data_IF_361423766408
#
_entry.id   IF_361423766408
#
_cell.length_a   1.000
_cell.length_b   1.000
_cell.length_c   1.000
_cell.angle_alpha   90.00
_cell.angle_beta   90.00
_cell.angle_gamma   90.00
#
_symmetry.space_group_name_H-M   'P 1'
#
loop_
_entity.id
_entity.type
_entity.pdbx_description
1 polymer ?
#
# COMPACT_ATOMS: atom_id res chain seq x y z
N UNK A 1 -6.90 -14.96 -21.30
CA UNK A 1 -6.82 -14.11 -20.54
C UNK A 1 -5.56 -13.07 -21.00
N UNK A 2 -6.40 -11.36 -21.32
CA UNK A 2 -5.38 -10.81 -21.51
C UNK A 2 -5.30 -9.35 -20.65
N UNK A 3 -4.40 -8.41 -20.75
CA UNK A 3 -4.55 -7.34 -19.95
C UNK A 3 -5.89 -6.76 -20.00
N UNK A 4 -6.68 -6.55 -20.93
CA UNK A 4 -7.98 -6.00 -21.18
C UNK A 4 -9.24 -7.15 -20.03
N UNK A 5 -8.90 -8.70 -19.59
CA UNK A 5 -9.86 -8.99 -18.87
C UNK A 5 -9.35 -8.49 -17.39
N UNK A 6 -8.15 -8.17 -17.02
CA UNK A 6 -7.93 -7.77 -15.95
C UNK A 6 -8.12 -6.21 -14.97
N UNK A 7 -9.62 -6.39 -14.36
CA UNK A 7 -9.99 -4.99 -13.54
C UNK A 7 -9.78 -5.35 -11.59
N UNK A 8 -8.65 -4.73 -11.56
CA UNK A 8 -8.10 -4.46 -10.34
C UNK A 8 -8.41 -3.51 -9.40
N UNK A 9 -9.84 -2.48 -9.90
CA UNK A 9 -10.78 -1.84 -9.42
C UNK A 9 -12.16 -2.57 -9.24
N UNK A 10 -12.58 -3.82 -9.87
CA UNK A 10 -13.27 -4.23 -9.23
C UNK A 10 -13.33 -4.98 -8.27
N UNK A 11 -13.64 -4.70 -7.26
CA UNK A 11 -13.78 -4.72 -5.92
C UNK A 11 -14.68 -6.05 -5.75
N UNK A 12 -15.71 -6.34 -5.97
CA UNK A 12 -16.80 -7.41 -6.25
C UNK A 12 -16.19 -8.62 -6.43
N UNK A 13 -14.95 -8.72 -7.19
CA UNK A 13 -13.84 -9.78 -7.30
C UNK A 13 -13.57 -10.48 -6.29
N UNK A 14 -13.15 -9.28 -5.19
CA UNK A 14 -12.26 -9.41 -4.12
C UNK A 14 -13.07 -9.63 -2.77
N UNK A 15 -14.50 -9.73 -2.77
CA UNK A 15 -15.10 -10.03 -2.05
C UNK A 15 -15.40 -11.68 -2.29
N UNK A 16 -15.09 -12.49 -3.40
CA UNK A 16 -15.78 -13.84 -3.65
C UNK A 16 -14.34 -14.33 -3.79
N UNK A 17 -13.48 -13.85 -4.20
CA UNK A 17 -12.05 -14.43 -3.89
C UNK A 17 -10.73 -13.71 -4.25
N UNK A 18 -9.76 -14.03 -3.89
CA UNK A 18 -8.30 -13.44 -4.26
C UNK A 18 -8.25 -13.72 -5.64
N UNK A 19 -8.08 -12.91 -6.94
CA UNK A 19 -8.10 -13.17 -8.14
C UNK A 19 -6.21 -13.94 -8.23
N UNK A 20 -5.99 -14.99 -7.98
CA UNK A 20 -4.62 -15.03 -8.06
C UNK A 20 -4.24 -15.57 -9.64
N UNK A 21 -5.01 -16.04 -10.50
CA UNK A 21 -5.34 -15.85 -11.50
C UNK A 21 -4.46 -14.82 -12.70
N UNK A 22 -5.35 -13.36 -12.38
CA UNK A 22 -4.70 -12.44 -12.55
C UNK A 22 -3.87 -12.01 -12.16
N UNK A 23 -2.90 -12.11 -10.93
CA UNK A 23 -1.61 -12.13 -10.49
C UNK A 23 -0.56 -12.74 -11.46
N UNK A 24 -1.30 -14.23 -11.34
CA UNK A 24 -0.64 -14.98 -12.35
C UNK A 24 -0.06 -14.13 -13.81
N UNK A 25 -1.07 -14.40 -14.23
CA UNK A 25 -0.90 -13.67 -15.70
C UNK A 25 0.21 -12.12 -15.49
N UNK A 26 -0.09 -11.41 -15.17
CA UNK A 26 0.35 -10.07 -14.60
C UNK A 26 1.75 -10.62 -14.37
N UNK A 27 2.55 -11.18 -13.12
CA UNK A 27 3.77 -11.70 -12.75
C UNK A 27 4.54 -12.80 -14.12
N UNK A 28 3.78 -13.31 -15.65
CA UNK A 28 4.19 -13.79 -16.25
C UNK A 28 4.53 -12.98 -17.68
N UNK A 29 3.89 -12.11 -17.49
CA UNK A 29 3.30 -11.22 -19.18
C UNK A 29 3.47 -9.29 -18.53
N UNK A 30 3.43 -9.15 -17.73
CA UNK A 30 3.33 -7.66 -17.44
C UNK A 30 3.47 -7.22 -16.12
N UNK A 31 5.03 -7.67 -15.80
CA UNK A 31 5.23 -7.55 -14.01
C UNK A 31 5.07 -6.29 -13.59
N UNK A 32 5.12 -5.31 -14.37
CA UNK A 32 5.38 -4.00 -14.02
C UNK A 32 4.02 -3.08 -15.03
N UNK A 33 3.02 -3.10 -14.83
CA UNK A 33 1.86 -2.77 -16.07
C UNK A 33 1.19 -1.29 -14.94
N UNK A 34 0.66 -0.56 -16.21
CA UNK A 34 0.08 0.93 -15.55
C UNK A 34 -1.37 0.38 -15.94
N UNK A 35 -2.44 0.13 -14.90
CA UNK A 35 -3.65 -0.10 -14.66
C UNK A 35 -4.35 1.61 -14.81
N UNK A 36 -5.24 1.76 -15.85
CA UNK A 36 -6.06 2.50 -15.94
C UNK A 36 -6.88 3.16 -15.01
N UNK A 37 -7.22 3.88 -14.83
CA UNK A 37 -8.39 4.21 -13.72
C UNK A 37 -9.31 5.41 -14.61
N UNK A 38 -10.73 4.85 -14.86
CA UNK A 38 -11.50 6.24 -15.15
C UNK A 38 -11.57 7.74 -14.47
N UNK A 39 -11.77 8.72 -15.13
CA UNK A 39 -11.66 10.19 -14.80
C UNK A 39 -12.98 9.60 -13.03
N UNK A 40 -12.47 10.53 -12.57
CA UNK A 40 -11.34 11.44 -11.58
C UNK A 40 -10.25 10.84 -11.33
N UNK A 41 -9.68 9.45 -11.58
CA UNK A 41 -8.83 8.31 -11.55
C UNK A 41 -7.70 8.66 -12.33
N UNK A 42 -6.36 8.68 -11.93
CA UNK A 42 -5.44 8.75 -12.39
C UNK A 42 -4.25 7.76 -12.70
N UNK A 43 -4.95 6.27 -12.82
CA UNK A 43 -4.63 5.12 -12.71
C UNK A 43 -2.69 5.17 -11.81
N UNK A 44 -2.99 3.49 -11.69
CA UNK A 44 -2.13 3.62 -10.90
C UNK A 44 -0.48 2.50 -11.78
N UNK A 45 0.40 2.29 -10.98
CA UNK A 45 1.57 1.53 -11.18
C UNK A 45 1.03 0.22 -10.41
N UNK A 46 1.24 -1.21 -11.28
CA UNK A 46 0.86 -2.33 -10.59
C UNK A 46 2.03 -2.98 -10.87
N UNK A 47 2.95 -3.37 -9.42
CA UNK A 47 3.93 -4.13 -9.40
C UNK A 47 4.05 -5.67 -8.83
N UNK A 48 4.09 -6.73 -9.75
CA UNK A 48 3.39 -7.89 -9.23
C UNK A 48 4.35 -8.91 -9.16
N UNK A 49 5.53 -8.65 -9.11
CA UNK A 49 7.27 -9.66 -8.85
C UNK A 49 7.49 -9.33 -7.29
N UNK A 50 8.17 -10.36 -6.57
CA UNK A 50 8.49 -10.20 -5.10
C UNK A 50 9.76 -9.02 -5.03
N UNK A 51 10.37 -9.09 -6.31
CA UNK A 51 11.84 -8.51 -5.98
C UNK A 51 11.38 -6.88 -6.14
N UNK A 52 10.58 -6.68 -7.11
CA UNK A 52 10.42 -5.05 -7.39
C UNK A 52 9.81 -4.55 -6.37
N UNK A 53 8.50 -5.44 -5.48
CA UNK A 53 7.61 -5.19 -4.61
C UNK A 53 9.11 -4.65 -3.45
N UNK A 54 9.86 -5.85 -3.21
CA UNK A 54 10.83 -5.75 -2.27
C UNK A 54 11.41 -4.05 -2.70
N UNK A 55 12.21 -3.83 -3.64
CA UNK A 55 12.62 -2.63 -4.20
C UNK A 55 11.97 -1.45 -3.75
N UNK A 56 10.61 -1.27 -4.18
CA UNK A 56 9.75 -0.19 -4.35
C UNK A 56 9.84 0.20 -2.34
N UNK A 57 9.56 -0.86 -1.57
CA UNK A 57 9.13 -0.76 -0.38
C UNK A 57 10.55 -0.21 0.25
N UNK A 58 11.57 -0.42 0.46
CA UNK A 58 12.58 -0.10 0.78
C UNK A 58 13.63 1.24 0.45
N UNK A 59 13.12 1.92 -1.01
CA UNK A 59 13.49 2.87 -1.76
C UNK A 59 12.50 3.82 -1.16
N UNK A 60 12.30 4.96 0.22
CA UNK A 60 11.70 5.63 0.41
C UNK A 60 11.95 6.88 0.14
N UNK A 61 12.95 6.74 -0.64
CA UNK A 61 13.36 8.47 -1.08
C UNK A 61 12.94 8.71 -2.66
N UNK A 62 12.74 7.18 -3.47
CA UNK A 62 12.43 7.28 -4.63
C UNK A 62 10.54 7.37 -4.33
N UNK A 63 10.46 6.50 -3.92
CA UNK A 63 8.89 5.45 -3.55
C UNK A 63 8.21 6.12 -2.56
N UNK A 64 8.02 7.07 -2.19
CA UNK A 64 7.16 8.20 -1.24
C UNK A 64 5.99 7.84 -0.33
N UNK A 65 5.99 7.61 0.94
CA UNK A 65 4.98 7.42 1.74
C UNK A 65 4.05 8.60 1.81
N UNK A 66 4.12 9.80 1.75
CA UNK A 66 3.70 11.48 2.57
C UNK A 66 2.67 11.20 2.18
N UNK A 67 2.02 11.94 2.90
CA UNK A 67 -0.09 11.84 2.91
C UNK A 67 0.60 13.22 1.69
N UNK A 68 1.35 14.04 1.95
CA UNK A 68 1.27 15.29 0.30
C UNK A 68 1.44 14.99 -1.01
N UNK A 69 2.53 13.59 -0.72
CA UNK A 69 2.95 13.18 -2.82
C UNK A 69 1.61 12.20 -2.71
N UNK A 70 0.86 12.50 -2.53
CA UNK A 70 -0.24 11.04 -2.84
C UNK A 70 -0.30 9.88 -1.70
N UNK A 71 0.45 9.85 -0.83
CA UNK A 71 0.26 8.69 0.75
C UNK A 71 -0.19 7.42 -0.16
N UNK A 72 -0.67 6.83 1.52
CA UNK A 72 -1.23 5.26 0.93
C UNK A 72 -2.61 5.57 0.66
N UNK A 73 -3.09 5.37 -0.43
CA UNK A 73 -4.45 5.07 -0.80
C UNK A 73 -5.17 4.02 -1.06
N UNK A 74 -6.56 3.74 -0.50
CA UNK A 74 -7.63 2.75 -0.81
C UNK A 74 -8.02 3.12 -2.49
N UNK A 75 -8.97 1.88 -2.23
CA UNK A 75 -9.74 2.38 -3.30
C UNK A 75 -11.21 3.07 -3.71
N UNK A 76 -11.62 2.92 -2.02
CA UNK A 76 -12.77 4.02 -1.66
C UNK A 76 -12.24 4.97 -0.18
N UNK A 77 -12.76 6.05 -0.45
CA UNK A 77 -12.05 6.80 1.02
C UNK A 77 -12.97 5.80 2.22
N UNK A 78 -12.04 5.64 2.83
CA UNK A 78 -12.03 5.08 4.36
C UNK A 78 -12.92 5.41 5.02
N UNK A 79 -14.01 5.32 5.80
CA UNK A 79 -14.95 6.33 7.06
C UNK A 79 -14.40 6.53 7.94
N UNK A 80 -14.37 7.68 8.05
CA UNK A 80 -13.21 8.14 9.80
C UNK A 80 -11.48 8.60 9.11
N UNK A 81 -11.41 8.43 7.86
CA UNK A 81 -10.19 8.94 7.36
C UNK A 81 -9.95 10.34 7.39
N UNK A 82 -11.09 10.82 7.13
CA UNK A 82 -11.46 12.60 7.03
C UNK A 82 -10.94 13.47 7.90
N UNK A 83 -10.81 12.77 9.63
CA UNK A 83 -10.29 13.60 10.28
C UNK A 83 -8.45 13.35 10.76
N UNK A 84 -7.92 12.61 9.83
CA UNK A 84 -6.20 12.08 9.72
C UNK A 84 -6.06 13.25 8.96
N UNK A 85 -6.61 13.91 7.83
CA UNK A 85 -6.24 14.86 7.03
C UNK A 85 -6.19 16.38 8.00
N UNK A 86 -6.56 16.44 9.46
CA UNK A 86 -6.76 17.44 10.14
C UNK A 86 -6.04 17.84 11.06
N UNK A 87 -5.36 16.83 11.60
CA UNK A 87 -4.22 16.82 13.09
C UNK A 87 -3.15 15.98 13.19
N UNK A 88 -3.41 14.74 12.93
CA UNK A 88 -2.61 13.27 13.06
C UNK A 88 -2.03 13.11 12.25
N UNK A 89 -0.38 13.31 11.49
CA UNK A 89 0.18 12.73 10.62
C UNK A 89 0.61 11.15 11.22
N UNK A 90 -0.09 10.29 10.31
CA UNK A 90 0.41 9.05 10.67
C UNK A 90 1.92 8.85 10.14
N UNK A 91 2.74 8.04 11.08
CA UNK A 91 3.85 6.77 11.21
C UNK A 91 3.84 6.55 9.77
N UNK A 92 2.35 5.91 9.23
CA UNK A 92 2.67 5.23 7.98
C UNK A 92 2.54 5.94 6.66
N UNK A 93 1.91 7.13 6.72
CA UNK A 93 2.17 8.53 5.65
C UNK A 93 2.61 9.56 5.99
N UNK A 94 4.19 9.37 6.58
CA UNK A 94 5.30 10.11 6.78
C UNK A 94 6.64 9.04 5.92
N UNK A 95 7.27 10.44 5.24
CA UNK A 95 8.33 9.80 4.95
C UNK A 95 9.93 10.29 6.21
N UNK A 96 10.84 9.82 6.16
CA UNK A 96 12.21 10.52 7.19
C UNK A 96 12.15 11.98 6.59
N UNK A 97 12.81 12.70 7.61
CA UNK A 97 13.19 12.14 8.91
C UNK A 97 12.07 11.97 10.23
N UNK A 98 11.28 12.36 9.74
CA UNK A 98 10.00 12.40 10.81
C UNK A 98 9.27 10.86 10.73
N UNK A 99 8.86 9.86 10.43
CA UNK A 99 8.81 8.35 10.10
C UNK A 99 9.86 7.62 10.96
N UNK A 100 11.02 8.14 11.01
CA UNK A 100 12.14 7.48 11.19
C UNK A 100 12.30 7.80 12.92
N UNK A 101 11.75 9.26 13.49
CA UNK A 101 11.73 9.58 15.16
C UNK A 101 10.53 9.37 15.56
N UNK A 102 9.05 8.93 14.90
CA UNK A 102 8.37 8.27 15.40
C UNK A 102 8.49 6.54 15.39
N UNK A 103 9.15 5.90 14.33
CA UNK A 103 9.01 4.93 14.22
C UNK A 103 10.15 4.20 15.67
N UNK A 104 11.23 5.06 16.01
CA UNK A 104 12.16 4.90 17.19
C UNK A 104 11.26 4.92 18.49
N UNK A 105 10.32 6.23 18.70
CA UNK A 105 9.53 6.26 20.16
C UNK A 105 8.46 4.77 19.90
N UNK A 106 7.43 4.68 18.83
CA UNK A 106 6.63 3.31 18.67
C UNK A 106 7.31 1.46 19.37
N UNK A 107 8.77 1.52 18.93
CA UNK A 107 9.30 0.41 19.11
C UNK A 107 10.11 -0.10 20.35
N UNK A 108 9.67 1.26 21.10
CA UNK A 108 9.99 1.11 22.35
C UNK A 108 9.13 -0.18 23.00
N UNK A 109 7.66 -0.50 22.30
CA UNK A 109 6.73 -0.95 23.08
C UNK A 109 6.42 -2.21 22.60
N UNK A 110 6.99 -2.55 21.05
CA UNK A 110 7.08 -4.08 20.10
C UNK A 110 8.59 -4.97 20.80
N UNK A 111 9.30 -4.58 22.29
CA UNK A 111 10.46 -5.56 22.43
C UNK A 111 10.06 -6.89 22.48
N UNK A 112 10.85 -8.23 22.65
CA UNK A 112 10.51 -9.57 23.06
C UNK A 112 9.49 -9.32 24.47
N UNK A 113 10.05 -8.78 25.34
CA UNK A 113 9.63 -8.75 26.83
C UNK A 113 8.34 -7.83 26.63
N UNK A 114 7.89 -6.75 25.92
CA UNK A 114 6.76 -6.33 26.44
C UNK A 114 5.74 -7.09 25.39
N UNK A 115 6.05 -8.25 24.24
CA UNK A 115 5.04 -8.75 23.40
C UNK A 115 4.71 -9.84 24.98
N UNK A 116 5.78 -10.87 25.00
CA UNK A 116 5.51 -12.09 25.72
C UNK A 116 4.41 -11.74 26.89
N UNK A 117 4.70 -10.43 27.53
CA UNK A 117 3.93 -9.75 28.57
C UNK A 117 2.64 -9.59 28.33
N UNK A 118 1.96 -9.56 27.31
CA UNK A 118 0.44 -9.71 26.46
C UNK A 118 -0.12 -11.26 26.54
N UNK A 119 0.89 -12.20 26.85
CA UNK A 119 0.54 -13.59 26.47
C UNK A 119 -0.03 -14.34 27.63
N UNK A 120 -1.86 -15.11 27.17
CA UNK A 120 -2.64 -15.06 28.56
C UNK A 120 -1.83 -16.10 29.40
#
# INVERSE_FOLDING_TARGET
MDLADINLLDRDVFTDRVPHDWFTYLRNNAPVYFHPEPPPGKGFWVITKHADVYTVGRDAHTYSSDQARGGVVGLEDMPGMENFNEGGRLMLTTDPPEHTRYRKLVNKGFTPRMVNALEP
#
